data_IF_711734264955
#
_entry.id   IF_711734264955
#
_cell.length_a   1.000
_cell.length_b   1.000
_cell.length_c   1.000
_cell.angle_alpha   90.00
_cell.angle_beta   90.00
_cell.angle_gamma   90.00
#
_symmetry.space_group_name_H-M   'P 1'
#
loop_
_entity.id
_entity.type
_entity.pdbx_description
1 polymer ?
#
# COMPACT_ATOMS: atom_id res chain seq x y z
N UNK A 1 19.70 0.74 -10.90
CA UNK A 1 20.12 -0.41 -11.70
C UNK A 1 18.44 -1.31 -11.78
N UNK A 2 17.83 -1.84 -10.99
CA UNK A 2 16.93 -2.48 -10.83
C UNK A 2 15.50 -2.21 -11.48
N UNK A 3 15.20 -0.42 -11.48
CA UNK A 3 13.95 -0.52 -11.93
C UNK A 3 14.37 -0.41 -13.58
N UNK A 4 15.49 0.30 -13.62
CA UNK A 4 15.67 -0.23 -15.50
C UNK A 4 16.11 -1.45 -16.06
N UNK A 5 16.27 -2.50 -15.14
CA UNK A 5 16.88 -4.17 -15.23
C UNK A 5 15.52 -4.70 -15.57
N UNK A 6 13.97 -4.23 -14.52
CA UNK A 6 12.80 -4.19 -14.89
C UNK A 6 12.01 -3.71 -15.42
N UNK A 7 12.38 -2.59 -16.06
CA UNK A 7 11.22 -1.83 -17.62
C UNK A 7 11.65 -2.87 -18.82
N UNK A 8 13.11 -3.03 -18.68
CA UNK A 8 13.59 -3.87 -20.19
C UNK A 8 13.02 -5.27 -19.85
N UNK A 9 13.10 -5.88 -18.36
CA UNK A 9 12.24 -7.30 -18.43
C UNK A 9 10.64 -7.16 -19.02
N UNK A 10 10.26 -5.82 -18.54
CA UNK A 10 8.65 -5.52 -18.77
C UNK A 10 8.53 -5.31 -19.99
N UNK A 11 9.36 -4.37 -20.97
CA UNK A 11 8.88 -4.06 -22.76
C UNK A 11 9.03 -5.86 -22.93
N UNK A 12 9.67 -6.93 -22.65
CA UNK A 12 10.02 -7.96 -22.99
C UNK A 12 8.73 -8.90 -22.19
N UNK A 13 7.37 -8.91 -22.08
CA UNK A 13 6.16 -9.17 -22.07
C UNK A 13 6.20 -10.12 -20.28
N UNK A 14 6.99 -9.54 -19.17
CA UNK A 14 7.55 -10.32 -18.15
C UNK A 14 6.62 -9.21 -17.24
N UNK A 15 6.50 -9.48 -15.83
CA UNK A 15 5.87 -8.62 -14.90
C UNK A 15 7.03 -9.01 -13.76
N UNK A 16 7.88 -7.50 -13.53
CA UNK A 16 8.78 -8.37 -12.71
C UNK A 16 8.13 -7.09 -11.26
N UNK A 17 8.76 -8.09 -10.03
CA UNK A 17 8.55 -7.31 -8.78
C UNK A 17 9.90 -6.79 -8.63
N UNK A 18 9.89 -5.60 -8.13
CA UNK A 18 10.91 -5.15 -7.62
C UNK A 18 10.76 -4.47 -5.99
N UNK A 19 11.68 -5.21 -5.19
CA UNK A 19 11.07 -4.89 -3.67
C UNK A 19 12.49 -3.99 -3.24
N UNK A 20 12.11 -2.86 -2.59
CA UNK A 20 12.82 -1.80 -2.10
C UNK A 20 13.08 -0.77 -0.83
N UNK A 21 13.49 -0.81 -0.44
CA UNK A 21 13.43 0.31 0.76
C UNK A 21 12.61 1.54 0.10
N UNK A 22 11.89 1.78 0.87
CA UNK A 22 10.80 3.23 0.65
C UNK A 22 11.89 4.49 0.66
N UNK A 23 12.65 4.68 1.23
CA UNK A 23 13.82 5.45 1.83
C UNK A 23 14.79 5.61 0.58
N UNK A 24 15.13 4.19 0.28
CA UNK A 24 16.30 4.29 -0.95
C UNK A 24 15.20 4.22 -2.87
N UNK A 25 14.05 4.29 -2.63
CA UNK A 25 13.10 4.28 -3.62
C UNK A 25 13.67 5.45 -3.96
N UNK A 26 14.02 6.98 -3.24
CA UNK A 26 13.92 8.41 -3.89
C UNK A 26 15.53 8.18 -5.26
N UNK A 27 16.32 6.96 -5.03
CA UNK A 27 17.46 7.21 -6.13
C UNK A 27 16.94 6.85 -7.07
N UNK A 28 15.59 5.57 -7.22
CA UNK A 28 15.34 4.98 -8.42
C UNK A 28 13.96 5.97 -9.24
N UNK A 29 13.26 7.05 -8.73
CA UNK A 29 12.14 7.88 -8.98
C UNK A 29 12.53 8.23 -10.42
N UNK A 30 13.56 8.89 -10.80
CA UNK A 30 13.92 9.14 -12.32
C UNK A 30 13.69 8.43 -13.34
N UNK A 31 14.30 7.05 -13.35
CA UNK A 31 13.90 5.98 -13.97
C UNK A 31 11.98 5.44 -14.00
N UNK A 32 11.90 5.30 -12.21
CA UNK A 32 10.42 4.70 -12.66
C UNK A 32 9.72 5.70 -13.12
N UNK A 33 9.85 6.84 -12.99
CA UNK A 33 9.09 7.87 -13.94
C UNK A 33 8.94 7.95 -15.80
N UNK A 34 10.64 8.20 -15.79
CA UNK A 34 10.79 7.87 -17.07
C UNK A 34 10.85 6.43 -17.93
N UNK A 35 11.78 5.46 -17.42
CA UNK A 35 11.58 3.80 -18.37
C UNK A 35 10.47 3.19 -17.74
N UNK A 36 9.70 3.15 -16.72
CA UNK A 36 8.76 2.49 -16.31
C UNK A 36 6.88 3.39 -16.49
N UNK A 37 6.89 4.35 -15.89
CA UNK A 37 5.69 4.96 -15.70
C UNK A 37 5.32 5.57 -17.37
N UNK A 38 6.18 6.11 -17.58
CA UNK A 38 5.74 7.06 -19.17
C UNK A 38 5.31 6.27 -20.31
N UNK A 39 6.22 4.86 -19.85
CA UNK A 39 5.83 3.41 -21.04
C UNK A 39 4.77 2.64 -20.86
N UNK A 40 4.18 3.20 -19.52
CA UNK A 40 3.34 2.30 -18.53
C UNK A 40 3.86 0.63 -18.78
N UNK A 41 4.86 0.39 -18.62
CA UNK A 41 5.13 -0.86 -18.09
C UNK A 41 4.56 -1.74 -16.77
N UNK A 42 4.36 -2.66 -17.26
CA UNK A 42 3.41 -3.48 -15.98
C UNK A 42 4.86 -4.11 -14.76
N UNK A 43 5.23 -2.84 -14.40
CA UNK A 43 6.20 -3.36 -13.50
C UNK A 43 5.29 -3.38 -11.74
N UNK A 44 5.70 -4.03 -10.55
CA UNK A 44 4.81 -4.13 -9.58
C UNK A 44 6.37 -3.41 -8.46
N UNK A 45 6.36 -2.02 -7.68
CA UNK A 45 7.12 -1.98 -6.57
C UNK A 45 6.46 -2.01 -6.29
N UNK A 46 7.19 -2.84 -4.83
CA UNK A 46 7.50 -3.08 -3.58
C UNK A 46 8.40 -2.09 -2.38
N UNK A 47 7.74 -1.25 -2.03
CA UNK A 47 8.31 -0.47 -1.02
C UNK A 47 8.20 -1.00 0.60
N UNK A 48 9.14 -1.03 0.58
CA UNK A 48 9.09 -1.82 2.31
C UNK A 48 9.79 -0.64 2.47
N UNK A 49 9.73 -1.25 4.42
CA UNK A 49 9.48 -0.01 5.42
C UNK A 49 9.17 1.45 5.03
N UNK A 50 7.84 1.32 4.68
CA UNK A 50 7.43 3.06 4.45
C UNK A 50 7.00 3.43 5.84
N UNK A 51 7.10 5.28 5.57
CA UNK A 51 6.53 5.45 7.15
C UNK A 51 7.87 5.52 8.09
N UNK A 52 7.79 6.02 9.44
CA UNK A 52 8.50 6.19 10.45
C UNK A 52 9.16 4.74 10.44
N UNK A 53 10.60 4.82 10.80
CA UNK A 53 11.62 3.34 11.12
C UNK A 53 12.59 3.56 12.47
N UNK A 54 11.64 3.56 13.29
CA UNK A 54 12.99 4.24 14.60
C UNK A 54 14.21 3.38 14.92
N UNK A 55 13.76 2.29 14.75
CA UNK A 55 14.90 1.46 15.15
C UNK A 55 16.47 1.47 13.92
N UNK A 56 16.08 2.04 12.74
CA UNK A 56 16.87 1.75 11.41
C UNK A 56 17.62 3.09 11.43
N UNK A 57 17.40 4.16 12.18
CA UNK A 57 17.39 5.47 12.53
C UNK A 57 17.16 6.65 11.27
N UNK A 58 17.50 7.50 11.22
CA UNK A 58 16.91 8.75 10.63
C UNK A 58 17.03 8.95 9.03
N UNK A 59 18.28 8.12 8.37
CA UNK A 59 18.47 7.24 6.77
C UNK A 59 18.06 6.22 6.54
N UNK A 60 16.63 5.68 7.15
CA UNK A 60 15.86 4.79 7.00
C UNK A 60 14.02 4.98 6.59
N UNK A 61 13.82 6.48 7.44
CA UNK A 61 12.55 7.15 7.09
C UNK A 61 11.73 7.22 5.77
N UNK A 62 11.00 6.01 5.41
CA UNK A 62 10.30 5.90 4.02
C UNK A 62 9.38 7.06 4.19
N UNK A 63 9.64 8.02 4.84
CA UNK A 63 8.14 9.14 4.82
C UNK A 63 8.33 9.75 3.17
N UNK A 64 8.49 9.92 2.04
CA UNK A 64 8.29 10.89 0.94
C UNK A 64 7.88 10.10 0.13
N UNK A 65 7.31 8.40 0.26
CA UNK A 65 7.17 7.90 -1.28
C UNK A 65 5.96 8.48 -1.95
N UNK A 66 4.69 8.46 -0.62
CA UNK A 66 3.67 8.39 -1.26
C UNK A 66 3.49 10.07 -1.99
N UNK A 67 4.40 11.14 -1.77
CA UNK A 67 4.44 12.44 -2.16
C UNK A 67 5.33 12.49 -3.51
N UNK A 68 6.34 11.76 -3.70
CA UNK A 68 6.88 11.35 -5.10
C UNK A 68 6.15 10.82 -6.28
N UNK A 69 5.20 9.79 -5.49
CA UNK A 69 4.62 9.05 -6.52
C UNK A 69 3.15 9.49 -7.06
N UNK A 70 2.26 10.38 -6.03
CA UNK A 70 1.02 10.38 -5.87
C UNK A 70 0.69 11.52 -6.99
N UNK A 71 2.04 12.30 -7.51
CA UNK A 71 1.80 13.10 -8.58
C UNK A 71 2.54 12.78 -10.65
N UNK A 72 2.74 11.20 -10.06
CA UNK A 72 2.91 10.15 -11.46
C UNK A 72 0.66 10.01 -12.40
N UNK A 73 1.24 10.29 -13.03
CA UNK A 73 -0.03 9.95 -13.57
C UNK A 73 -0.18 8.39 -14.18
N UNK A 74 -1.10 7.50 -14.11
CA UNK A 74 -1.36 6.17 -14.66
C UNK A 74 -1.02 5.53 -13.88
N UNK A 75 -0.59 5.34 -12.54
CA UNK A 75 -0.23 4.65 -11.48
C UNK A 75 -0.57 4.32 -10.56
N UNK A 76 -1.17 2.77 -10.18
CA UNK A 76 -2.01 3.10 -8.49
C UNK A 76 -0.84 2.27 -7.87
N UNK A 77 -1.24 3.11 -6.87
CA UNK A 77 -0.72 3.20 -5.19
C UNK A 77 -1.62 2.72 -3.68
N UNK A 78 -0.84 1.57 -3.14
CA UNK A 78 -1.79 0.66 -2.28
C UNK A 78 -1.03 0.58 -0.97
N UNK A 79 -1.53 0.60 0.04
CA UNK A 79 -0.88 0.18 1.25
C UNK A 79 -2.27 -0.49 1.81
N UNK A 80 -1.87 -2.27 2.00
CA UNK A 80 -2.44 -3.35 3.13
C UNK A 80 -2.03 -2.90 4.68
N UNK A 81 -3.83 -3.59 5.35
CA UNK A 81 -3.60 -2.89 6.48
C UNK A 81 -3.15 -4.86 7.09
N UNK A 82 -3.20 -5.64 6.54
CA UNK A 82 -2.70 -7.22 6.79
C UNK A 82 -2.18 -7.88 5.84
N UNK A 83 -1.30 -9.06 6.48
CA UNK A 83 -0.50 -9.77 5.44
C UNK A 83 -1.32 -10.22 4.13
N UNK A 84 -2.80 -10.74 4.42
CA UNK A 84 -3.59 -11.35 3.70
C UNK A 84 -4.43 -10.37 2.24
N UNK A 85 -4.33 -9.06 2.89
CA UNK A 85 -4.12 -7.89 1.98
C UNK A 85 -2.97 -7.29 0.98
N UNK A 86 -2.11 -7.97 1.82
CA UNK A 86 -0.60 -7.42 1.18
C UNK A 86 -0.82 -8.55 -0.25
N UNK A 87 -1.16 -10.13 0.02
CA UNK A 87 -1.01 -11.03 -1.36
C UNK A 87 -2.02 -10.83 -2.00
N UNK A 88 -3.18 -9.85 -1.50
CA UNK A 88 -4.56 -9.70 -2.07
C UNK A 88 -3.88 -8.55 -3.55
N UNK A 89 -3.29 -7.60 -2.93
CA UNK A 89 -2.56 -6.20 -4.05
C UNK A 89 -1.90 -7.02 -4.50
N UNK A 90 -0.92 -7.68 -4.32
CA UNK A 90 0.38 -8.45 -5.04
C UNK A 90 0.02 -8.89 -6.11
N UNK A 91 -1.39 -9.95 -6.38
CA UNK A 91 -1.77 -10.75 -6.89
C UNK A 91 -2.90 -9.51 -7.73
N UNK A 92 -3.60 -8.13 -7.22
CA UNK A 92 -3.94 -7.44 -8.17
C UNK A 92 -2.89 -6.88 -9.07
N UNK A 93 -2.33 -6.15 -8.31
CA UNK A 93 -1.09 -5.57 -9.45
C UNK A 93 -0.18 -6.47 -10.32
N UNK A 94 -0.11 -7.49 -10.36
CA UNK A 94 0.49 -8.81 -11.41
C UNK A 94 -0.54 -8.90 -12.33
N UNK A 95 -1.84 -8.34 -12.44
CA UNK A 95 -2.61 -8.56 -13.42
C UNK A 95 -2.88 -7.20 -13.82
N UNK A 96 -2.61 -6.21 -13.79
CA UNK A 96 -2.63 -4.89 -14.01
C UNK A 96 -1.66 -4.84 -15.31
N UNK A 97 -2.26 -4.06 -16.30
CA UNK A 97 -1.66 -3.56 -17.42
C UNK A 97 -0.37 -2.28 -17.62
N UNK A 98 -0.11 -1.64 -16.21
CA UNK A 98 0.13 -0.49 -15.71
C UNK A 98 0.88 -0.74 -14.67
N UNK A 99 1.83 0.22 -14.50
CA UNK A 99 2.36 0.22 -13.58
C UNK A 99 2.17 0.43 -12.09
N UNK A 100 2.30 -0.25 -10.65
CA UNK A 100 1.96 -0.35 -9.77
C UNK A 100 2.87 -0.08 -8.25
N UNK A 101 2.67 0.09 -7.05
CA UNK A 101 3.51 0.19 -6.17
C UNK A 101 2.51 -0.37 -5.01
N UNK A 102 3.08 -1.02 -4.08
CA UNK A 102 2.61 -1.56 -2.87
C UNK A 102 3.99 -1.22 -1.82
N UNK A 103 3.39 -0.40 -1.00
CA UNK A 103 4.08 0.20 0.09
C UNK A 103 3.84 -0.15 2.04
N UNK A 104 4.23 -0.69 2.77
CA UNK A 104 4.41 -1.61 3.71
C UNK A 104 5.54 -0.98 4.72
N UNK A 105 4.76 -0.85 5.94
CA UNK A 105 5.54 -0.69 7.12
C UNK A 105 6.94 -1.89 7.55
N UNK A 106 7.77 -1.12 8.23
CA UNK A 106 8.87 -1.99 9.17
C UNK A 106 7.61 -2.73 10.04
N UNK A 107 7.07 -4.14 10.06
CA UNK A 107 6.37 -4.63 11.50
C UNK A 107 6.29 -6.45 11.47
N UNK A 108 6.18 -6.82 12.32
CA UNK A 108 5.82 -8.54 11.97
C UNK A 108 4.45 -8.38 11.89
N UNK A 109 4.29 -9.46 11.25
CA UNK A 109 3.00 -9.86 10.56
C UNK A 109 2.47 -10.91 11.60
N UNK A 110 1.49 -11.12 12.42
CA UNK A 110 0.86 -11.96 12.78
C UNK A 110 1.79 -13.43 12.41
N UNK A 111 2.16 -14.56 13.34
CA UNK A 111 3.02 -15.33 12.41
C UNK A 111 1.69 -16.29 11.83
N UNK A 112 1.64 -16.06 10.42
CA UNK A 112 0.94 -17.49 9.50
C UNK A 112 1.78 -18.62 10.04
N UNK A 113 1.00 -19.43 10.57
CA UNK A 113 1.30 -21.04 11.02
C UNK A 113 2.03 -20.90 9.49
N UNK A 114 3.44 -21.52 9.35
CA UNK A 114 3.23 -22.22 7.58
C UNK A 114 2.98 -23.41 8.10
N UNK A 115 2.26 -24.48 8.74
CA UNK A 115 1.23 -25.99 9.12
C UNK A 115 0.29 -25.29 8.39
N UNK A 116 -0.65 -24.12 8.51
CA UNK A 116 -1.63 -23.90 7.91
C UNK A 116 -1.44 -23.53 6.15
N UNK A 117 -2.03 -24.62 5.57
CA UNK A 117 -1.99 -24.59 3.82
C UNK A 117 -3.05 -23.34 3.83
N UNK A 118 -2.43 -22.30 3.84
CA UNK A 118 -2.95 -20.94 3.64
C UNK A 118 -4.24 -20.87 2.15
N UNK A 119 -5.17 -21.46 2.26
CA UNK A 119 -5.86 -21.71 0.94
C UNK A 119 -5.64 -20.72 0.02
N UNK A 120 -4.51 -20.95 -0.94
CA UNK A 120 -4.11 -19.82 -1.66
C UNK A 120 -5.09 -19.40 -2.94
N UNK A 121 -6.15 -19.83 -2.69
CA UNK A 121 -7.54 -19.57 -3.55
C UNK A 121 -8.49 -18.19 -3.00
N UNK A 122 -8.47 -18.41 -1.20
CA UNK A 122 -8.97 -17.09 -0.58
C UNK A 122 -7.88 -15.84 -0.45
N UNK A 123 -7.04 -15.97 -0.47
CA UNK A 123 -6.28 -14.95 -0.59
C UNK A 123 -5.73 -14.23 -2.03
N UNK A 124 -6.09 -15.14 -2.99
CA UNK A 124 -6.05 -14.23 -4.41
C UNK A 124 -6.90 -13.41 -5.11
N UNK A 125 -8.28 -13.65 -4.34
CA UNK A 125 -9.31 -12.46 -4.53
C UNK A 125 -8.73 -10.78 -4.99
N UNK A 126 -8.83 -10.64 -5.88
CA UNK A 126 -8.44 -9.29 -6.15
C UNK A 126 -8.97 -7.73 -5.50
N UNK A 127 -8.63 -6.85 -5.63
CA UNK A 127 -8.86 -5.66 -4.65
C UNK A 127 -9.69 -4.91 -5.49
N UNK A 128 -10.56 -4.19 -4.88
CA UNK A 128 -11.56 -3.21 -6.03
C UNK A 128 -10.84 -1.79 -5.99
N UNK A 129 -9.57 -1.96 -6.96
CA UNK A 129 -9.10 -0.14 -7.40
C UNK A 129 -9.91 1.25 -7.39
N UNK A 130 -9.57 1.69 -6.46
CA UNK A 130 -10.39 3.43 -6.15
C UNK A 130 -11.48 3.23 -5.45
N UNK A 131 -11.84 2.07 -5.34
CA UNK A 131 -12.80 1.91 -3.89
C UNK A 131 -12.40 2.38 -2.55
N UNK A 132 -13.38 2.79 -1.56
CA UNK A 132 -12.95 2.81 -0.07
C UNK A 132 -13.94 1.61 0.42
N UNK A 133 -13.42 1.40 1.61
CA UNK A 133 -14.37 0.12 2.50
C UNK A 133 -14.80 1.05 3.40
N UNK A 134 -16.08 1.03 4.19
CA UNK A 134 -16.64 1.35 5.29
C UNK A 134 -16.28 0.38 6.24
N UNK A 135 -15.55 0.75 7.19
CA UNK A 135 -15.40 -0.25 8.08
C UNK A 135 -16.30 -0.27 9.53
N UNK A 136 -16.30 1.30 10.00
CA UNK A 136 -17.74 1.42 10.79
C UNK A 136 -18.48 2.35 10.15
N UNK A 137 -19.68 2.36 11.24
CA UNK A 137 -20.68 3.59 10.90
C UNK A 137 -21.29 3.58 12.12
N UNK A 138 -21.74 4.83 13.48
CA UNK A 138 -21.86 4.88 14.10
C UNK A 138 -22.82 5.76 14.09
N UNK A 139 -24.40 5.61 14.72
CA UNK A 139 -25.31 6.42 14.26
C UNK A 139 -25.73 7.47 15.16
N UNK A 140 -25.60 8.69 15.14
CA UNK A 140 -25.83 9.35 16.23
C UNK A 140 -27.17 9.34 17.08
N UNK A 141 -27.01 9.94 18.25
CA UNK A 141 -28.40 9.54 19.14
C UNK A 141 -29.38 10.79 18.79
N UNK A 142 -28.92 11.72 18.73
CA UNK A 142 -29.20 12.68 18.37
C UNK A 142 -29.50 13.70 17.21
N UNK A 143 -30.51 13.99 16.33
CA UNK A 143 -30.93 14.26 15.08
C UNK A 143 -30.11 15.39 14.62
N UNK A 144 -29.07 16.47 15.55
CA UNK A 144 -28.10 17.58 15.49
C UNK A 144 -26.59 17.18 16.01
N UNK A 145 -26.59 16.12 16.06
CA UNK A 145 -25.31 15.35 16.39
C UNK A 145 -24.42 15.85 15.41
N UNK A 146 -23.15 16.34 15.16
CA UNK A 146 -21.96 15.97 14.33
C UNK A 146 -21.16 15.18 14.20
N UNK A 147 -21.01 14.80 12.55
CA UNK A 147 -20.57 13.95 11.73
C UNK A 147 -19.26 14.12 11.91
N UNK A 148 -18.57 12.89 12.32
CA UNK A 148 -16.94 13.15 12.01
C UNK A 148 -16.61 11.44 10.85
N UNK A 149 -15.90 12.35 9.59
CA UNK A 149 -15.31 11.08 8.78
C UNK A 149 -13.90 10.76 8.53
N UNK A 150 -13.57 10.03 9.32
CA UNK A 150 -12.28 9.59 9.42
C UNK A 150 -12.17 8.30 8.02
N UNK A 151 -11.15 9.27 7.59
CA UNK A 151 -10.16 7.92 6.18
C UNK A 151 -8.92 7.72 6.88
N UNK A 152 -8.64 6.37 7.11
CA UNK A 152 -7.44 5.74 7.48
C UNK A 152 -6.67 5.13 6.03
N UNK A 153 -5.82 4.79 6.13
CA UNK A 153 -4.98 3.86 4.73
C UNK A 153 -4.02 2.71 5.33
N UNK A 154 -4.22 1.46 4.62
CA UNK A 154 -2.96 0.48 5.61
C UNK A 154 -3.36 0.64 6.97
N UNK A 155 -2.01 0.23 7.72
CA UNK A 155 -2.00 0.01 9.20
C UNK A 155 -2.65 0.97 9.98
N UNK A 156 -2.85 2.22 9.74
CA UNK A 156 -3.68 3.60 10.06
C UNK A 156 -4.76 2.71 10.56
N UNK A 157 -5.34 2.08 10.08
CA UNK A 157 -6.81 2.12 10.59
C UNK A 157 -7.55 1.50 11.92
N UNK A 158 -6.36 0.51 12.37
CA UNK A 158 -6.36 0.22 14.36
C UNK A 158 -6.37 1.81 14.90
N UNK A 159 -5.46 2.77 14.54
CA UNK A 159 -5.78 3.94 15.10
C UNK A 159 -6.69 4.91 14.87
N UNK A 160 -7.47 4.92 13.75
CA UNK A 160 -8.58 5.03 13.32
C UNK A 160 -9.72 4.45 13.73
N UNK A 161 -9.77 3.55 14.31
CA UNK A 161 -10.50 2.70 15.29
C UNK A 161 -10.88 2.89 16.62
N UNK A 162 -9.91 3.08 17.45
CA UNK A 162 -9.74 4.00 18.73
C UNK A 162 -9.95 5.30 18.93
N UNK A 163 -9.66 6.48 17.46
CA UNK A 163 -9.92 7.09 17.76
C UNK A 163 -11.74 7.84 17.31
N UNK A 164 -12.86 6.77 16.64
CA UNK A 164 -13.69 6.54 16.31
C UNK A 164 -14.37 6.42 17.97
N UNK A 165 -13.76 5.27 18.74
CA UNK A 165 -14.10 5.18 19.86
C UNK A 165 -14.35 6.21 20.81
N UNK A 166 -13.38 6.60 21.00
CA UNK A 166 -12.70 7.42 21.58
C UNK A 166 -13.89 9.13 21.64
N UNK A 167 -14.31 9.09 20.20
CA UNK A 167 -15.04 10.38 19.71
C UNK A 167 -16.60 9.92 20.38
N UNK A 168 -16.76 8.77 19.95
CA UNK A 168 -18.31 7.98 20.47
C UNK A 168 -18.31 8.29 21.77
N UNK A 169 -17.33 8.17 22.99
CA UNK A 169 -17.76 8.44 23.96
C UNK A 169 -17.85 9.51 24.29
N UNK A 170 -17.53 10.53 23.81
CA UNK A 170 -17.61 11.85 24.25
C UNK A 170 -19.13 12.80 23.20
N UNK A 171 -20.02 11.79 22.84
CA UNK A 171 -20.93 12.17 21.61
C UNK A 171 -20.72 12.98 20.38
N UNK A 172 -19.71 12.21 19.68
CA UNK A 172 -19.16 13.06 18.85
C UNK A 172 -19.77 11.94 17.40
#
# INVERSE_FOLDING_TARGET
>A
HQMIFAAGMAANGLRPVVAVYSTFFQRAIDCFIHDVALQKLPVVVCLDRAGAVPGDGPTHHGVFDISLVRSIPGITVMQPRTVAELNQMLSTCLMLPYPSIIRYPRGVAAPVSFDEEVSVSETMQPVAIGKAELLARYKAEDAGAKMVAIWSLGNMDCLAKEVCELLRERGI
#
